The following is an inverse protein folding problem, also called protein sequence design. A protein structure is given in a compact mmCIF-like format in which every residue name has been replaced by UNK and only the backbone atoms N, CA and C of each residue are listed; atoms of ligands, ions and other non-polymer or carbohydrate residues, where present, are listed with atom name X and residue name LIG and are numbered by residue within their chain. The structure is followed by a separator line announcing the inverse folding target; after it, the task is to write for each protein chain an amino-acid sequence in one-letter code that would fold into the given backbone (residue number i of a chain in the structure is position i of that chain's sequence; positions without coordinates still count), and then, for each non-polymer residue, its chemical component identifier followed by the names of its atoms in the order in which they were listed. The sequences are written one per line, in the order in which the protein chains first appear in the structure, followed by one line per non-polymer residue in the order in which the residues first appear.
data_IF_251931548812
#
_entry.id   IF_251931548812
#
_cell.length_a   1.000
_cell.length_b   1.000
_cell.length_c   1.000
_cell.angle_alpha   90.00
_cell.angle_beta   90.00
_cell.angle_gamma   90.00
#
_symmetry.space_group_name_H-M   'P 1'
#
loop_
_entity.id
_entity.type
_entity.pdbx_description
1 polymer ?
#
# COMPACT_ATOMS: atom_id res chain seq x y z
N UNK A 1 84.24 51.65 40.24
CA UNK A 1 85.33 50.97 39.98
C UNK A 1 84.99 49.37 39.98
N UNK A 2 85.08 48.62 39.00
CA UNK A 2 85.91 47.19 39.21
C UNK A 2 86.01 47.19 38.11
N UNK A 3 86.68 47.27 36.69
CA UNK A 3 87.23 46.19 35.25
C UNK A 3 86.59 44.97 35.16
N UNK A 4 86.80 44.47 33.47
CA UNK A 4 86.14 43.29 33.82
C UNK A 4 87.05 42.09 33.16
N UNK A 5 86.47 40.53 32.84
CA UNK A 5 86.89 39.59 32.12
C UNK A 5 86.07 38.93 30.94
N UNK A 6 87.27 39.32 29.79
CA UNK A 6 87.09 38.72 28.90
C UNK A 6 86.26 37.39 28.19
N UNK A 7 85.89 37.62 26.73
CA UNK A 7 85.95 37.03 25.63
C UNK A 7 85.35 35.71 25.67
N UNK A 8 84.49 35.09 24.88
CA UNK A 8 84.45 34.95 23.23
C UNK A 8 84.53 33.73 23.06
N UNK A 9 83.34 33.57 21.72
CA UNK A 9 82.78 32.12 20.82
C UNK A 9 83.42 30.75 21.38
N UNK A 10 82.20 29.97 20.95
CA UNK A 10 82.07 29.05 20.14
C UNK A 10 80.61 28.32 19.57
N UNK A 11 80.33 28.39 18.54
CA UNK A 11 79.26 27.75 17.91
C UNK A 11 78.70 26.26 17.89
N UNK A 12 77.51 26.24 18.11
CA UNK A 12 77.57 24.41 18.21
C UNK A 12 75.86 24.61 17.57
N UNK A 13 75.54 24.27 16.66
CA UNK A 13 74.77 23.46 15.37
C UNK A 13 73.72 22.55 16.44
N UNK A 14 72.18 22.70 16.83
CA UNK A 14 71.88 21.34 17.45
C UNK A 14 70.96 21.45 16.40
N UNK A 15 71.01 20.41 15.97
CA UNK A 15 70.23 19.32 15.04
C UNK A 15 68.92 18.70 15.46
N UNK A 16 68.07 19.01 15.36
CA UNK A 16 66.44 18.53 15.31
C UNK A 16 66.09 17.42 15.09
N UNK A 17 66.07 16.40 15.51
CA UNK A 17 65.99 14.72 15.25
C UNK A 17 64.18 15.34 14.73
N UNK A 18 64.16 13.65 13.59
CA UNK A 18 63.18 13.84 13.43
C UNK A 18 62.68 12.38 13.58
N UNK A 19 61.53 11.62 13.37
CA UNK A 19 60.91 10.39 13.94
C UNK A 19 60.63 10.24 14.84
N UNK A 20 59.01 9.86 15.90
CA UNK A 20 57.99 9.29 15.13
C UNK A 20 56.57 9.32 16.30
N UNK A 21 55.07 9.67 15.51
CA UNK A 21 54.43 9.37 16.24
C UNK A 21 52.82 9.36 15.52
N UNK A 22 52.18 8.42 14.91
CA UNK A 22 51.40 8.13 14.08
C UNK A 22 49.83 9.11 14.72
N UNK A 23 49.40 10.11 13.86
CA UNK A 23 47.78 10.45 13.89
C UNK A 23 47.50 10.51 12.24
N UNK A 24 46.60 9.43 11.94
CA UNK A 24 45.77 9.36 10.77
C UNK A 24 45.00 10.35 10.85
N UNK A 25 45.22 11.58 9.99
CA UNK A 25 44.15 13.06 10.20
C UNK A 25 43.08 11.77 9.54
N UNK A 26 41.93 11.55 9.99
CA UNK A 26 40.50 10.96 9.06
C UNK A 26 39.85 12.93 8.57
N UNK A 27 40.30 12.89 7.49
CA UNK A 27 39.25 14.04 6.33
C UNK A 27 37.86 13.66 6.63
N UNK A 28 37.28 14.02 7.69
CA UNK A 28 35.99 14.30 7.64
C UNK A 28 35.14 15.13 6.08
N UNK A 29 35.02 14.09 4.98
CA UNK A 29 34.06 14.64 3.98
C UNK A 29 33.16 15.05 4.68
N UNK A 30 32.13 15.20 5.34
CA UNK A 30 30.38 15.96 5.14
C UNK A 30 30.38 15.92 4.17
N UNK A 31 29.72 14.13 3.63
CA UNK A 31 28.81 13.95 2.34
C UNK A 31 27.89 14.96 3.05
N UNK A 32 27.43 16.02 2.61
CA UNK A 32 26.02 17.05 2.85
C UNK A 32 25.09 16.31 1.46
N UNK A 33 24.50 15.35 2.14
CA UNK A 33 23.50 14.26 1.01
C UNK A 33 22.46 15.11 0.53
N UNK A 34 22.72 16.10 -0.71
CA UNK A 34 21.56 17.11 -1.33
C UNK A 34 20.12 15.95 -0.59
N UNK A 35 19.53 15.95 -0.57
CA UNK A 35 18.05 15.25 -0.54
C UNK A 35 17.29 15.96 -1.76
N UNK A 36 17.47 15.12 -2.60
CA UNK A 36 16.71 15.56 -3.72
C UNK A 36 15.39 15.09 -3.42
N UNK A 37 14.36 16.09 -3.33
CA UNK A 37 13.04 16.59 -3.24
C UNK A 37 12.49 16.20 -4.32
N UNK A 38 12.67 16.12 -5.64
CA UNK A 38 12.18 16.22 -7.24
C UNK A 38 12.25 15.16 -7.63
N UNK A 39 11.02 14.92 -7.74
CA UNK A 39 10.62 13.99 -8.63
C UNK A 39 10.85 14.43 -10.17
N UNK A 40 11.73 13.16 -10.80
CA UNK A 40 11.64 13.94 -12.52
C UNK A 40 10.87 12.96 -13.01
N UNK A 41 9.86 13.31 -13.99
CA UNK A 41 8.92 13.24 -14.59
C UNK A 41 9.38 12.68 -15.53
N UNK A 42 8.50 11.06 -16.62
CA UNK A 42 8.76 10.31 -17.50
C UNK A 42 8.65 11.24 -18.67
N UNK A 43 9.03 11.29 -19.79
CA UNK A 43 8.80 12.14 -21.15
C UNK A 43 7.65 10.95 -21.59
N UNK A 44 6.40 11.92 -22.16
CA UNK A 44 5.19 10.83 -22.62
C UNK A 44 4.95 11.79 -24.38
N UNK A 45 5.18 10.87 -25.01
CA UNK A 45 4.83 11.06 -26.76
C UNK A 45 3.25 10.69 -27.01
N UNK A 46 2.00 11.64 -27.00
CA UNK A 46 1.04 11.01 -27.66
C UNK A 46 0.42 11.57 -28.57
N UNK A 47 -0.33 11.00 -29.32
CA UNK A 47 -0.93 11.64 -30.52
C UNK A 47 -2.33 11.19 -30.64
N UNK A 48 -2.87 11.92 -31.59
CA UNK A 48 -4.90 12.33 -31.84
C UNK A 48 -5.65 10.69 -31.69
N UNK A 49 -4.94 10.45 -33.03
CA UNK A 49 -4.94 8.74 -33.69
C UNK A 49 -4.94 7.38 -33.22
N UNK A 50 -4.31 7.72 -32.09
CA UNK A 50 -3.63 6.27 -31.19
C UNK A 50 -3.27 6.19 -29.96
N UNK A 51 -4.06 5.59 -29.32
CA UNK A 51 -3.85 5.13 -27.39
C UNK A 51 -2.39 4.88 -27.22
N UNK A 52 -1.59 5.65 -26.16
CA UNK A 52 -0.78 5.03 -26.01
C UNK A 52 -1.41 4.01 -24.19
N UNK A 53 -0.96 2.86 -24.09
CA UNK A 53 -1.30 2.43 -23.00
C UNK A 53 -0.18 2.06 -22.33
N UNK A 54 -0.60 2.76 -20.74
CA UNK A 54 0.59 2.62 -19.75
C UNK A 54 0.31 1.75 -18.80
N UNK A 55 1.17 0.46 -18.44
CA UNK A 55 1.04 -0.78 -17.51
C UNK A 55 1.33 -0.43 -16.42
N UNK A 56 0.95 -0.16 -15.12
CA UNK A 56 1.89 -0.13 -13.50
C UNK A 56 1.54 -1.53 -12.96
N UNK A 57 2.82 -1.74 -11.94
CA UNK A 57 2.75 -2.59 -11.52
C UNK A 57 1.58 -3.07 -10.56
N UNK A 58 0.44 -2.09 -10.13
CA UNK A 58 -0.58 -2.04 -9.67
C UNK A 58 -1.65 -1.35 -9.87
N UNK A 59 -3.02 -1.75 -9.51
CA UNK A 59 -4.45 -0.88 -9.57
C UNK A 59 -3.96 0.42 -9.76
N UNK A 60 -4.66 1.28 -10.58
CA UNK A 60 -4.87 2.56 -10.60
C UNK A 60 -6.16 3.24 -9.93
N UNK A 61 -5.22 4.03 -8.69
CA UNK A 61 -6.24 4.43 -7.62
C UNK A 61 -6.87 6.06 -7.91
N UNK A 62 -5.69 6.51 -8.89
CA UNK A 62 -6.05 8.22 -8.93
C UNK A 62 -5.17 8.25 -10.45
N UNK A 63 -5.57 9.35 -10.82
CA UNK A 63 -5.32 10.03 -12.41
C UNK A 63 -5.24 11.42 -12.44
N UNK A 64 -4.39 12.44 -12.65
CA UNK A 64 -4.45 13.60 -12.86
C UNK A 64 -4.32 13.94 -14.25
N UNK A 65 -4.55 14.66 -14.68
CA UNK A 65 -4.81 15.50 -15.77
C UNK A 65 -4.00 17.21 -16.42
N UNK A 66 -3.31 17.24 -15.87
CA UNK A 66 -2.33 18.40 -16.67
C UNK A 66 -3.64 19.61 -17.09
N UNK A 67 -3.84 19.31 -17.73
CA UNK A 67 -4.44 20.02 -19.19
C UNK A 67 -5.79 19.08 -19.87
N UNK A 68 -6.77 19.44 -20.59
CA UNK A 68 -7.71 19.33 -21.73
C UNK A 68 -7.26 18.31 -22.49
N UNK A 69 -6.50 19.26 -22.65
CA UNK A 69 -5.74 18.62 -24.16
C UNK A 69 -5.04 16.85 -24.20
N UNK A 70 -5.63 16.68 -22.88
CA UNK A 70 -5.45 14.84 -23.08
C UNK A 70 -6.71 14.31 -22.25
N UNK A 71 -6.37 13.43 -23.20
CA UNK A 71 -7.83 12.52 -22.45
C UNK A 71 -7.36 10.83 -22.06
N UNK A 72 -7.64 10.46 -20.85
CA UNK A 72 -7.28 8.94 -19.90
C UNK A 72 -8.86 8.65 -19.70
N UNK A 73 -8.56 7.24 -19.94
CA UNK A 73 -9.10 6.16 -19.03
C UNK A 73 -8.64 5.20 -18.76
N UNK A 74 -9.17 4.44 -17.48
CA UNK A 74 -8.99 3.06 -16.82
C UNK A 74 -9.40 1.68 -17.55
N UNK A 75 -8.10 0.76 -18.07
CA UNK A 75 -9.40 0.14 -18.77
C UNK A 75 -10.18 -0.88 -17.86
N UNK A 76 -11.08 -1.46 -18.27
CA UNK A 76 -12.23 -1.93 -17.97
C UNK A 76 -12.07 -3.41 -17.46
N UNK A 77 -11.76 -3.84 -17.80
CA UNK A 77 -10.68 -5.44 -17.44
C UNK A 77 -9.33 -5.26 -16.92
N UNK A 78 -8.54 -4.51 -16.85
CA UNK A 78 -7.88 -3.91 -16.48
C UNK A 78 -7.11 -2.89 -15.39
N UNK A 79 -7.38 -3.45 -14.47
CA UNK A 79 -7.30 -1.81 -13.14
C UNK A 79 -6.03 -1.70 -13.11
N UNK A 80 -4.78 -1.54 -13.90
CA UNK A 80 -3.62 -1.14 -13.13
C UNK A 80 -2.85 -0.75 -15.01
N UNK A 81 -4.01 -0.84 -16.20
CA UNK A 81 -3.69 0.09 -17.31
C UNK A 81 -4.43 1.52 -17.52
N UNK A 82 -3.82 2.17 -17.83
CA UNK A 82 -4.28 3.46 -18.15
C UNK A 82 -3.95 3.63 -19.97
N UNK A 83 -4.81 3.87 -20.27
CA UNK A 83 -5.19 4.73 -21.82
C UNK A 83 -5.24 5.81 -21.85
N UNK A 84 -4.10 6.70 -22.82
CA UNK A 84 -3.87 8.09 -22.54
C UNK A 84 -3.95 8.46 -24.21
N UNK A 85 -4.38 9.62 -24.52
CA UNK A 85 -4.06 10.08 -26.13
C UNK A 85 -4.56 11.65 -26.18
N UNK A 86 -3.90 12.12 -27.13
CA UNK A 86 -4.25 13.81 -27.39
C UNK A 86 -6.00 13.53 -27.49
N UNK A 87 -6.26 15.46 -27.11
CA UNK A 87 -7.84 15.43 -27.36
C UNK A 87 -7.42 16.50 -28.26
N UNK A 88 -6.42 17.16 -28.63
CA UNK A 88 -6.49 17.90 -29.96
C UNK A 88 -5.48 17.64 -30.77
N UNK A 89 -5.44 17.86 -31.63
CA UNK A 89 -4.18 17.53 -32.88
C UNK A 89 -3.05 18.83 -31.93
N UNK A 90 -1.68 18.83 -32.55
CA UNK A 90 -1.14 20.21 -32.43
C UNK A 90 -0.77 21.08 -31.51
N UNK A 91 -0.93 20.32 -30.14
CA UNK A 91 -0.70 20.98 -29.11
C UNK A 91 1.02 21.16 -28.62
N UNK A 92 1.37 22.67 -28.18
CA UNK A 92 2.45 23.04 -28.49
C UNK A 92 3.26 22.70 -27.30
N UNK A 93 2.41 23.22 -26.32
CA UNK A 93 2.68 23.21 -24.88
C UNK A 93 2.59 21.76 -24.11
N UNK A 94 4.03 21.27 -23.79
CA UNK A 94 3.53 20.57 -22.74
C UNK A 94 3.05 20.22 -21.70
N UNK A 95 2.68 19.27 -21.06
CA UNK A 95 1.70 19.07 -19.65
C UNK A 95 1.87 18.26 -19.08
N UNK A 96 1.27 17.92 -17.76
CA UNK A 96 1.62 16.17 -17.43
C UNK A 96 0.41 15.74 -16.76
N UNK A 97 0.82 14.81 -16.46
CA UNK A 97 0.09 13.60 -16.02
C UNK A 97 0.70 12.83 -15.10
N UNK A 98 -0.22 12.68 -13.95
CA UNK A 98 -0.21 11.90 -12.65
C UNK A 98 -0.59 10.78 -12.32
N UNK A 99 0.09 9.55 -12.10
CA UNK A 99 -0.90 8.38 -11.81
C UNK A 99 -0.38 7.70 -10.32
N UNK A 100 -1.34 7.52 -9.08
CA UNK A 100 -0.92 6.87 -8.12
C UNK A 100 -1.64 5.53 -8.13
N UNK A 101 -0.56 4.47 -7.80
CA UNK A 101 -1.50 2.99 -7.41
C UNK A 101 -1.56 2.98 -6.31
N UNK A 102 -2.54 1.69 -6.17
CA UNK A 102 -3.38 0.92 -4.24
C UNK A 102 -1.85 0.70 -3.73
N UNK A 103 -0.81 0.24 -4.25
CA UNK A 103 0.52 -0.12 -3.58
C UNK A 103 1.46 1.18 -3.18
N UNK A 104 0.76 2.25 -3.69
CA UNK A 104 1.54 3.88 -3.05
C UNK A 104 2.93 4.30 -4.34
N UNK A 105 2.79 3.58 -5.47
CA UNK A 105 3.37 4.34 -6.55
C UNK A 105 3.07 5.33 -6.83
N UNK A 106 3.76 6.68 -7.43
CA UNK A 106 3.86 7.65 -7.57
C UNK A 106 3.99 7.78 -9.41
N UNK A 107 4.05 7.87 -10.41
CA UNK A 107 4.50 8.04 -11.83
C UNK A 107 3.92 9.93 -12.52
N UNK A 108 4.96 10.07 -12.04
CA UNK A 108 5.07 11.47 -12.93
C UNK A 108 5.66 11.75 -14.67
N UNK A 109 4.79 11.93 -14.99
CA UNK A 109 5.00 12.09 -16.83
C UNK A 109 4.70 13.83 -17.13
N UNK A 110 5.69 13.95 -18.29
CA UNK A 110 5.69 15.50 -18.98
C UNK A 110 5.55 14.39 -20.06
N UNK A 111 4.25 15.50 -20.82
CA UNK A 111 3.70 15.04 -21.85
C UNK A 111 3.46 15.96 -22.65
N UNK A 112 3.90 15.06 -24.50
CA UNK A 112 4.09 16.38 -25.51
C UNK A 112 3.26 15.49 -26.93
N UNK A 113 2.71 16.58 -27.72
CA UNK A 113 2.37 16.07 -28.94
C UNK A 113 3.40 15.23 -29.86
N UNK A 114 3.37 14.71 -30.38
CA UNK A 114 3.93 13.81 -31.30
C UNK A 114 2.85 13.17 -32.55
N UNK A 115 2.64 13.63 -33.88
CA UNK A 115 2.38 12.91 -34.70
C UNK A 115 2.15 11.63 -34.83
N UNK A 116 3.35 10.88 -35.09
CA UNK A 116 3.94 9.98 -34.91
C UNK A 116 4.47 9.12 -34.27
N UNK A 117 4.11 8.92 -32.63
CA UNK A 117 5.36 8.43 -31.68
C UNK A 117 5.49 7.24 -31.64
N UNK A 118 6.70 7.18 -31.62
CA UNK A 118 7.36 5.67 -31.33
C UNK A 118 6.63 4.27 -30.70
N UNK A 119 6.48 4.83 -29.38
CA UNK A 119 5.86 3.83 -28.46
C UNK A 119 4.26 4.35 -28.11
N UNK A 120 4.02 3.07 -28.32
CA UNK A 120 2.59 3.68 -27.82
C UNK A 120 1.75 2.27 -26.88
N UNK A 121 3.14 1.34 -26.01
CA UNK A 121 2.93 0.72 -25.16
C UNK A 121 4.13 0.73 -24.03
N UNK A 122 3.65 1.31 -22.73
CA UNK A 122 4.82 1.30 -22.01
C UNK A 122 4.71 0.63 -20.65
N UNK A 123 5.42 -0.25 -20.48
CA UNK A 123 5.34 -1.73 -19.08
C UNK A 123 6.24 -1.09 -18.02
N UNK A 124 5.25 -0.16 -17.00
CA UNK A 124 6.73 -0.03 -15.85
C UNK A 124 6.33 -1.09 -15.05
N UNK A 125 5.45 -2.25 -14.98
CA UNK A 125 5.75 -3.68 -14.15
C UNK A 125 6.80 -4.29 -14.29
N UNK A 126 7.53 -3.89 -15.67
CA UNK A 126 8.54 -5.07 -15.96
C UNK A 126 9.66 -4.12 -16.21
N UNK A 127 9.86 -3.06 -16.44
CA UNK A 127 10.76 -1.77 -16.72
C UNK A 127 10.57 -0.72 -15.87
N UNK A 128 11.08 -0.45 -14.57
CA UNK A 128 11.21 0.52 -13.98
C UNK A 128 12.08 1.51 -14.27
N UNK A 129 11.97 2.45 -15.02
CA UNK A 129 13.54 3.35 -15.48
C UNK A 129 13.49 3.76 -14.33
N UNK A 130 14.97 3.59 -14.10
CA UNK A 130 15.72 4.06 -12.85
C UNK A 130 15.69 6.22 -12.97
N UNK A 131 15.43 6.07 -11.69
CA UNK A 131 14.71 7.64 -11.12
C UNK A 131 13.70 8.11 -11.77
N UNK A 132 12.57 7.40 -12.66
CA UNK A 132 11.15 7.92 -13.07
C UNK A 132 10.33 7.30 -12.27
N UNK A 133 10.70 6.17 -11.50
CA UNK A 133 9.48 6.08 -10.08
C UNK A 133 10.21 6.43 -8.98
N UNK A 134 9.66 7.62 -8.51
CA UNK A 134 10.45 7.96 -7.00
C UNK A 134 8.88 6.46 -6.46
N UNK A 135 9.74 5.43 -5.87
CA UNK A 135 8.85 5.31 -4.82
C UNK A 135 8.41 6.01 -3.94
N UNK A 136 7.88 7.18 -3.61
CA UNK A 136 7.63 8.02 -2.37
C UNK A 136 6.60 7.18 -1.99
N UNK A 137 6.97 6.80 -0.50
CA UNK A 137 6.19 6.11 0.47
C UNK A 137 4.86 7.03 0.59
N UNK A 138 3.64 7.16 -0.24
CA UNK A 138 2.66 7.62 -0.50
C UNK A 138 1.81 7.02 0.75
N UNK A 139 1.86 7.59 1.44
CA UNK A 139 0.89 7.58 2.68
C UNK A 139 -0.64 7.71 2.45
N UNK A 140 -1.38 6.16 2.15
CA UNK A 140 -2.37 6.84 2.15
C UNK A 140 -3.08 7.09 3.83
N UNK A 141 -4.16 7.28 3.73
CA UNK A 141 -4.80 7.42 5.04
C UNK A 141 -5.35 6.44 5.57
N UNK A 142 -5.97 5.60 4.59
CA UNK A 142 -5.88 4.22 5.17
C UNK A 142 -5.26 3.39 5.71
N UNK A 143 -4.10 3.31 5.44
CA UNK A 143 -2.99 3.08 5.52
C UNK A 143 -2.39 3.79 6.80
N UNK A 144 -2.55 4.47 7.51
CA UNK A 144 -2.08 5.29 8.73
C UNK A 144 -0.28 5.62 8.48
N UNK A 145 0.45 4.79 9.33
CA UNK A 145 1.68 5.20 8.84
C UNK A 145 2.60 3.75 8.57
N UNK A 146 1.60 3.16 7.89
CA UNK A 146 2.42 1.68 7.00
C UNK A 146 2.53 2.45 5.83
N UNK A 147 3.73 2.12 4.71
CA UNK A 147 3.46 2.20 3.49
C UNK A 147 2.37 1.40 2.51
N UNK A 148 1.36 1.32 1.57
CA UNK A 148 0.73 0.81 1.13
C UNK A 148 1.22 -0.57 0.56
N UNK A 149 2.30 -0.54 0.29
CA UNK A 149 2.77 -1.39 -0.14
C UNK A 149 3.46 -2.78 0.60
N UNK A 150 3.39 -2.35 2.09
CA UNK A 150 3.65 -3.05 3.00
C UNK A 150 2.19 -3.30 3.52
N UNK A 151 1.64 -2.65 3.62
CA UNK A 151 -0.27 -3.45 3.99
C UNK A 151 -0.63 -4.43 2.64
N UNK A 152 -0.20 -3.82 1.62
CA UNK A 152 -0.99 -5.46 0.51
C UNK A 152 -0.07 -6.58 0.12
N UNK A 153 1.34 -6.44 0.45
CA UNK A 153 2.28 -7.59 1.30
C UNK A 153 1.95 -8.08 1.73
N UNK A 154 1.28 -7.83 3.34
CA UNK A 154 0.44 -8.29 4.64
C UNK A 154 -0.75 -9.12 4.33
N UNK A 155 -1.71 -8.38 3.50
CA UNK A 155 -2.46 -9.31 2.90
C UNK A 155 -2.21 -9.99 1.93
N UNK A 156 -1.23 -10.27 0.92
CA UNK A 156 -1.28 -11.19 0.15
C UNK A 156 -0.66 -12.23 0.67
N UNK A 157 0.38 -12.25 1.73
CA UNK A 157 1.09 -13.01 2.41
C UNK A 157 -0.31 -14.20 3.07
N UNK A 158 -1.09 -13.18 3.76
CA UNK A 158 -2.22 -13.98 4.85
C UNK A 158 -3.17 -14.70 3.67
N UNK A 159 -3.48 -14.06 2.74
CA UNK A 159 -4.31 -15.06 1.67
C UNK A 159 -3.34 -16.24 0.87
N UNK A 160 -2.14 -16.29 0.54
CA UNK A 160 -1.19 -17.05 -0.14
C UNK A 160 -1.03 -18.10 0.95
N UNK A 161 -0.85 -17.71 2.27
CA UNK A 161 -0.37 -18.72 3.30
C UNK A 161 -1.63 -19.83 3.25
N UNK A 162 -2.82 -19.66 3.35
CA UNK A 162 -4.22 -20.53 3.45
C UNK A 162 -4.12 -20.83 4.84
N UNK A 163 -4.02 -20.36 5.94
CA UNK A 163 -3.40 -20.81 7.48
C UNK A 163 -4.88 -20.36 8.19
N UNK A 164 -5.44 -21.93 7.95
CA UNK A 164 -6.92 -22.03 8.36
C UNK A 164 -6.75 -22.57 9.88
N UNK A 165 -6.43 -21.53 10.93
CA UNK A 165 -6.45 -21.67 12.20
C UNK A 165 -7.79 -21.57 13.16
N UNK A 166 -8.76 -20.57 12.62
CA UNK A 166 -9.81 -20.66 13.23
C UNK A 166 -10.90 -21.32 12.54
N UNK A 167 -11.74 -22.39 13.11
CA UNK A 167 -12.57 -23.34 12.45
C UNK A 167 -13.78 -23.12 13.35
N UNK A 168 -14.24 -22.63 14.34
CA UNK A 168 -15.49 -22.57 15.14
C UNK A 168 -16.38 -21.33 14.94
N UNK A 169 -15.53 -20.37 14.47
CA UNK A 169 -16.54 -19.32 14.18
C UNK A 169 -16.95 -18.69 12.69
N UNK A 170 -18.28 -18.40 12.63
CA UNK A 170 -19.02 -18.69 11.06
C UNK A 170 -20.49 -18.82 11.01
N UNK A 171 -21.42 -18.36 10.30
CA UNK A 171 -22.28 -19.32 9.94
C UNK A 171 -22.93 -20.24 9.18
N UNK A 172 -23.79 -20.44 8.84
CA UNK A 172 -24.08 -22.06 7.27
C UNK A 172 -25.53 -21.53 7.58
N UNK A 173 -25.74 -21.16 6.33
CA UNK A 173 -27.97 -21.47 6.22
C UNK A 173 -27.70 -21.16 4.65
N UNK A 174 -28.90 -22.11 4.16
CA UNK A 174 -29.08 -21.44 3.01
C UNK A 174 -28.32 -22.27 1.66
N UNK A 175 -27.52 -22.59 1.90
CA UNK A 175 -26.07 -23.39 1.45
C UNK A 175 -25.06 -22.85 1.54
N UNK A 176 -24.86 -21.27 1.98
CA UNK A 176 -24.12 -20.85 2.32
C UNK A 176 -23.17 -20.61 3.70
N UNK A 177 -22.10 -20.66 3.41
CA UNK A 177 -21.02 -20.63 4.49
C UNK A 177 -20.21 -19.39 4.92
N UNK A 178 -20.19 -18.93 5.67
CA UNK A 178 -19.53 -17.29 6.08
C UNK A 178 -18.93 -17.38 7.24
N UNK A 179 -17.23 -17.69 7.08
CA UNK A 179 -16.59 -18.43 7.81
C UNK A 179 -15.48 -17.71 8.46
N UNK A 180 -14.74 -17.11 9.53
CA UNK A 180 -13.90 -16.71 9.87
C UNK A 180 -12.45 -17.81 10.17
N UNK A 181 -11.47 -17.68 9.04
CA UNK A 181 -11.02 -18.17 9.13
C UNK A 181 -9.01 -18.45 9.51
N UNK A 182 -8.53 -17.10 9.74
CA UNK A 182 -7.80 -16.30 10.48
C UNK A 182 -7.89 -14.76 11.21
N UNK A 183 -7.30 -14.60 11.84
CA UNK A 183 -7.25 -13.05 12.51
C UNK A 183 -6.01 -12.83 12.90
N UNK A 184 -5.28 -11.22 12.76
CA UNK A 184 -4.03 -11.57 12.87
C UNK A 184 -3.96 -9.84 12.98
N UNK A 185 -2.58 -9.66 13.61
CA UNK A 185 -2.51 -8.28 13.83
C UNK A 185 -1.15 -8.05 13.56
N UNK A 186 -1.30 -6.25 13.28
CA UNK A 186 0.17 -5.61 12.81
C UNK A 186 -0.02 -4.29 13.15
N UNK A 187 0.65 -3.54 13.93
CA UNK A 187 0.66 -1.97 13.71
C UNK A 187 -0.30 -1.45 13.78
N UNK A 188 -1.30 -1.57 15.07
CA UNK A 188 -2.37 -1.55 15.45
C UNK A 188 -3.49 -1.84 14.38
N UNK A 189 -2.83 -2.57 13.38
CA UNK A 189 -4.06 -3.13 12.33
C UNK A 189 -4.84 -4.42 12.63
N UNK A 190 -6.11 -4.86 12.49
CA UNK A 190 -6.66 -6.05 12.14
C UNK A 190 -7.16 -6.59 11.20
N UNK A 191 -6.27 -7.44 10.65
CA UNK A 191 -6.79 -8.70 9.47
C UNK A 191 -7.50 -9.49 9.55
N UNK A 192 -8.57 -9.73 8.96
CA UNK A 192 -9.40 -10.76 8.99
C UNK A 192 -9.93 -11.63 7.67
N UNK A 193 -9.60 -12.75 7.89
CA UNK A 193 -9.32 -13.82 6.71
C UNK A 193 -11.06 -14.56 6.80
N UNK A 194 -11.49 -14.39 5.59
CA UNK A 194 -13.30 -14.46 5.88
C UNK A 194 -13.40 -15.19 4.63
N UNK A 195 -13.60 -16.84 4.60
CA UNK A 195 -14.26 -17.71 3.71
C UNK A 195 -15.73 -17.56 3.46
N UNK A 196 -15.59 -17.47 2.15
CA UNK A 196 -17.40 -17.29 1.65
C UNK A 196 -17.28 -18.45 0.65
N UNK A 197 -18.26 -19.70 1.51
CA UNK A 197 -18.85 -21.31 0.48
C UNK A 197 -19.77 -20.78 -0.07
N UNK A 198 -20.11 -21.18 -1.21
CA UNK A 198 -21.58 -21.75 -2.00
C UNK A 198 -21.51 -23.12 -2.28
N UNK A 199 -22.69 -23.71 -1.35
CA UNK A 199 -22.90 -24.82 -1.52
C UNK A 199 -24.57 -25.10 -2.38
N UNK A 200 -24.94 -24.28 -2.50
CA UNK A 200 -26.26 -24.22 -3.65
C UNK A 200 -25.76 -24.33 -4.51
N UNK A 201 -26.93 -24.27 -5.69
CA UNK A 201 -26.75 -24.56 -7.23
C UNK A 201 -27.25 -23.28 -7.77
N UNK A 202 -27.53 -22.06 -7.29
CA UNK A 202 -27.10 -20.83 -7.83
C UNK A 202 -26.07 -19.46 -7.20
N UNK A 203 -25.55 -18.85 -8.20
CA UNK A 203 -24.82 -18.07 -7.55
C UNK A 203 -24.76 -16.89 -6.59
N UNK A 204 -24.28 -16.63 -5.51
CA UNK A 204 -24.82 -15.85 -4.84
C UNK A 204 -23.61 -14.75 -5.05
N UNK A 205 -24.84 -13.60 -5.34
CA UNK A 205 -24.34 -12.28 -5.70
C UNK A 205 -24.66 -11.33 -4.39
N UNK A 206 -22.83 -11.00 -4.02
CA UNK A 206 -22.99 -9.95 -3.04
C UNK A 206 -23.55 -8.55 -3.22
N UNK A 207 -24.54 -8.09 -2.34
CA UNK A 207 -25.11 -6.94 -2.33
C UNK A 207 -24.07 -6.04 -1.02
N UNK A 208 -23.71 -6.01 -0.01
CA UNK A 208 -22.77 -5.36 0.48
C UNK A 208 -22.39 -6.62 1.81
N UNK A 209 -21.53 -5.95 2.60
CA UNK A 209 -20.75 -6.64 3.85
C UNK A 209 -20.86 -5.29 4.69
N UNK A 210 -20.81 -5.89 5.75
CA UNK A 210 -21.33 -4.59 6.79
C UNK A 210 -20.31 -5.08 8.21
N UNK A 211 -19.56 -4.29 8.44
CA UNK A 211 -18.81 -4.85 9.79
C UNK A 211 -19.66 -3.97 10.77
N UNK A 212 -19.87 -4.04 12.16
CA UNK A 212 -20.68 -3.12 13.15
C UNK A 212 -20.25 -3.85 14.59
N UNK A 213 -19.80 -2.39 15.45
CA UNK A 213 -19.66 -2.83 16.64
C UNK A 213 -21.37 -2.74 16.94
N UNK A 214 -21.40 -3.67 18.02
CA UNK A 214 -22.89 -3.73 18.71
C UNK A 214 -22.96 -4.68 20.32
N UNK A 215 -23.90 -3.94 21.08
CA UNK A 215 -23.70 -4.56 22.22
C UNK A 215 -24.55 -6.32 22.48
N UNK A 216 -23.44 -6.97 23.41
CA UNK A 216 -24.08 -8.78 22.74
C UNK A 216 -25.49 -8.40 23.92
N UNK A 217 -26.02 -7.46 24.55
CA UNK A 217 -27.63 -8.05 25.51
C UNK A 217 -28.58 -7.24 24.84
N UNK A 218 -29.15 -7.56 23.85
CA UNK A 218 -30.33 -6.36 24.33
C UNK A 218 -31.87 -7.22 25.12
N UNK A 219 -31.39 -6.18 26.12
CA UNK A 219 -32.74 -6.19 26.87
C UNK A 219 -33.75 -5.28 25.81
N UNK A 220 -34.57 -6.04 25.95
CA UNK A 220 -36.21 -5.57 25.16
C UNK A 220 -36.36 -3.76 24.80
N UNK A 221 -35.85 -2.96 25.74
CA UNK A 221 -36.16 -1.41 25.96
C UNK A 221 -34.33 -0.69 26.17
N UNK A 222 -33.23 -1.05 25.92
CA UNK A 222 -32.05 -0.48 25.22
C UNK A 222 -32.10 0.08 23.52
N UNK A 223 -31.77 1.35 24.00
CA UNK A 223 -31.62 2.10 22.21
C UNK A 223 -30.00 1.38 22.24
N UNK A 224 -30.24 0.27 21.02
CA UNK A 224 -29.05 -0.61 20.23
C UNK A 224 -28.49 0.57 19.43
N UNK A 225 -27.16 1.15 20.43
CA UNK A 225 -26.04 1.21 19.55
C UNK A 225 -24.93 0.86 18.84
N UNK A 226 -25.57 0.74 17.07
CA UNK A 226 -24.66 -0.18 16.11
C UNK A 226 -23.77 1.27 15.91
N UNK A 227 -22.09 0.68 15.66
CA UNK A 227 -21.84 1.57 15.37
C UNK A 227 -21.13 0.69 14.31
N UNK A 228 -20.60 1.25 12.77
CA UNK A 228 -20.48 0.82 11.43
C UNK A 228 -18.93 1.04 11.97
N UNK A 229 -17.94 -0.01 11.13
CA UNK A 229 -16.67 0.11 11.15
C UNK A 229 -16.46 -0.12 9.58
N UNK A 230 -15.92 0.85 8.97
CA UNK A 230 -15.56 0.71 7.30
C UNK A 230 -13.98 -0.19 7.46
N UNK A 231 -13.47 -1.05 6.25
CA UNK A 231 -12.69 -1.87 6.39
C UNK A 231 -12.00 -0.46 5.72
N UNK A 232 -10.28 -0.60 6.14
CA UNK A 232 -9.59 0.05 5.51
C UNK A 232 -8.85 -0.22 4.06
N UNK A 233 -9.32 -1.35 3.68
CA UNK A 233 -8.68 -2.35 2.75
C UNK A 233 -8.99 -3.99 2.92
N UNK A 234 -9.62 -3.52 1.15
CA UNK A 234 -9.96 -5.26 0.88
C UNK A 234 -9.10 -5.63 0.36
N UNK A 235 -8.64 -7.11 0.24
CA UNK A 235 -7.99 -8.06 -0.63
C UNK A 235 -8.32 -9.20 -1.03
N UNK A 236 -8.85 -9.26 -2.67
CA UNK A 236 -9.66 -10.03 -3.41
C UNK A 236 -11.32 -10.31 -2.85
N UNK A 237 -12.05 -8.98 -3.49
CA UNK A 237 -13.42 -8.61 -2.85
C UNK A 237 -13.99 -9.51 -3.35
N UNK A 238 -15.18 -9.98 -2.72
CA UNK A 238 -16.66 -11.01 -3.18
C UNK A 238 -17.74 -9.80 -3.77
N UNK A 239 -17.82 -10.55 -4.70
CA UNK A 239 -18.63 -10.09 -5.62
C UNK A 239 -19.32 -11.06 -6.38
N UNK A 240 -19.15 -11.94 -6.64
CA UNK A 240 -19.71 -13.24 -7.07
C UNK A 240 -19.45 -14.31 -6.80
N UNK A 241 -20.00 -15.41 -6.03
CA UNK A 241 -19.94 -16.66 -5.82
C UNK A 241 -20.56 -17.55 -6.41
N UNK A 242 -19.51 -17.74 -7.82
CA UNK A 242 -20.57 -19.32 -8.79
C UNK A 242 -20.74 -20.67 -7.74
N UNK A 243 -21.99 -21.15 -8.21
CA UNK A 243 -22.53 -22.34 -7.46
C UNK A 243 -20.97 -23.54 -7.55
N UNK A 244 -21.61 -24.07 -5.99
CA UNK A 244 -20.63 -24.82 -5.41
C UNK A 244 -19.08 -24.78 -5.74
N UNK A 245 -18.50 -23.08 -5.48
CA UNK A 245 -17.41 -22.62 -5.30
C UNK A 245 -17.16 -21.74 -3.67
N UNK A 246 -15.79 -21.88 -3.85
CA UNK A 246 -15.16 -21.33 -2.12
C UNK A 246 -14.55 -19.92 -2.82
N UNK A 247 -14.88 -18.53 -2.06
CA UNK A 247 -13.79 -17.50 -2.43
C UNK A 247 -12.97 -17.23 -1.09
N UNK A 248 -12.60 -15.96 -1.19
CA UNK A 248 -11.57 -15.54 0.31
C UNK A 248 -11.74 -14.57 -0.01
N UNK A 249 -11.51 -13.40 1.00
CA UNK A 249 -11.04 -12.02 1.08
C UNK A 249 -10.40 -11.62 2.54
N UNK A 250 -9.62 -11.10 2.27
CA UNK A 250 -9.02 -10.40 3.65
C UNK A 250 -9.76 -9.00 3.88
N UNK A 251 -9.86 -8.58 4.50
CA UNK A 251 -10.22 -7.05 5.37
C UNK A 251 -9.01 -6.87 6.16
N UNK A 252 -8.41 -5.62 5.90
CA UNK A 252 -7.84 -4.48 7.23
C UNK A 252 -9.05 -3.30 7.65
N UNK A 253 -8.83 -3.81 8.71
CA UNK A 253 -9.64 -2.87 9.87
C UNK A 253 -8.56 -1.93 10.49
N UNK A 254 -9.06 -0.66 11.38
CA UNK A 254 -8.63 -0.05 12.39
C UNK A 254 -8.56 -0.70 13.48
N UNK A 255 -7.70 -0.82 14.21
CA UNK A 255 -7.17 -1.36 15.47
C UNK A 255 -8.54 -0.33 16.72
N UNK A 256 -8.91 -1.39 17.36
CA UNK A 256 -10.20 -1.04 17.93
C UNK A 256 -10.29 -1.21 19.14
N UNK A 257 -10.62 -1.10 20.01
CA UNK A 257 -10.86 -1.63 21.56
C UNK A 257 -12.63 -2.21 21.89
N UNK A 258 -12.71 -3.27 22.33
CA UNK A 258 -13.75 -4.02 22.70
C UNK A 258 -14.27 -4.08 24.08
N UNK A 259 -15.57 -3.38 24.63
CA UNK A 259 -15.51 -4.03 25.86
C UNK A 259 -16.27 -5.06 25.96
N UNK A 260 -16.58 -6.05 27.34
CA UNK A 260 -16.49 -7.05 27.31
C UNK A 260 -18.23 -7.30 27.30
N UNK A 261 -19.35 -6.15 27.22
CA UNK A 261 -20.39 -6.22 26.32
C UNK A 261 -20.79 -6.29 25.12
N UNK A 262 -20.07 -5.95 24.67
CA UNK A 262 -19.68 -5.34 22.87
C UNK A 262 -18.84 -6.73 21.93
N UNK A 263 -19.58 -7.15 20.81
CA UNK A 263 -19.02 -7.47 20.05
C UNK A 263 -19.12 -6.85 18.11
N UNK A 264 -18.31 -7.26 17.63
CA UNK A 264 -17.74 -6.82 16.45
C UNK A 264 -18.93 -7.77 15.16
N UNK A 265 -20.07 -7.64 15.22
CA UNK A 265 -20.72 -8.34 14.01
C UNK A 265 -20.78 -8.15 12.20
N UNK A 266 -20.26 -9.55 11.69
CA UNK A 266 -19.90 -9.46 10.05
C UNK A 266 -21.01 -10.10 9.78
N UNK A 267 -21.49 -9.42 8.63
CA UNK A 267 -22.83 -9.24 7.88
C UNK A 267 -22.91 -9.60 6.43
N UNK A 268 -23.15 -10.68 5.66
CA UNK A 268 -23.18 -10.62 4.20
C UNK A 268 -24.85 -11.20 3.71
N UNK A 269 -24.80 -10.17 2.50
CA UNK A 269 -25.95 -9.59 1.97
C UNK A 269 -25.99 -10.23 0.42
N UNK A 270 -27.28 -10.80 0.09
CA UNK A 270 -27.18 -11.24 -1.21
C UNK A 270 -28.13 -10.23 -2.16
N UNK A 271 -27.69 -10.01 -2.90
CA UNK A 271 -28.44 -8.92 -3.77
C UNK A 271 -29.50 -9.78 -4.59
N UNK A 272 -30.34 -8.60 -4.42
CA UNK A 272 -32.13 -9.04 -4.48
C UNK A 272 -32.62 -10.69 -4.19
N UNK A 273 -31.68 -11.30 -3.13
CA UNK A 273 -32.16 -12.49 -2.38
C UNK A 273 -32.12 -12.30 -0.94
N UNK A 274 -32.84 -13.22 -0.49
CA UNK A 274 -32.95 -13.28 0.92
C UNK A 274 -31.94 -13.75 1.66
N UNK A 275 -30.90 -14.78 1.04
CA UNK A 275 -29.67 -15.26 1.80
C UNK A 275 -29.09 -14.18 2.47
N UNK A 276 -29.13 -14.45 3.56
CA UNK A 276 -28.04 -14.06 4.62
C UNK A 276 -27.32 -14.91 5.43
N UNK A 277 -26.17 -14.27 6.21
CA UNK A 277 -25.42 -15.07 6.77
C UNK A 277 -24.40 -13.99 7.63
N UNK A 278 -24.48 -13.81 8.79
CA UNK A 278 -23.58 -13.28 10.22
C UNK A 278 -22.81 -14.46 11.22
N UNK A 279 -22.04 -13.68 11.44
CA UNK A 279 -21.45 -14.11 13.07
C UNK A 279 -20.67 -12.83 13.05
N UNK A 280 -20.39 -13.47 14.96
CA UNK A 280 -20.07 -12.10 15.99
C UNK A 280 -18.23 -12.45 16.49
N UNK A 281 -17.83 -11.55 16.50
CA UNK A 281 -16.57 -11.53 17.26
C UNK A 281 -16.53 -11.12 18.83
N UNK A 282 -16.46 -11.89 19.63
CA UNK A 282 -15.92 -10.99 21.29
C UNK A 282 -14.71 -10.87 21.12
N UNK A 283 -14.42 -9.82 22.06
CA UNK A 283 -13.22 -9.39 22.77
C UNK A 283 -12.22 -10.42 23.09
N UNK A 284 -12.89 -11.38 23.74
CA UNK A 284 -11.73 -12.91 23.68
C UNK A 284 -11.36 -13.60 22.19
N UNK A 285 -12.00 -13.50 21.46
CA UNK A 285 -11.80 -13.55 19.93
C UNK A 285 -10.66 -12.95 19.54
N UNK A 286 -10.76 -11.67 19.67
CA UNK A 286 -10.07 -10.46 18.95
C UNK A 286 -8.29 -10.64 19.85
N UNK A 287 -8.73 -10.89 20.84
CA UNK A 287 -7.37 -10.84 21.95
C UNK A 287 -6.41 -11.89 21.55
N UNK A 288 -7.02 -13.05 21.11
CA UNK A 288 -6.64 -14.11 20.42
C UNK A 288 -6.13 -14.05 18.34
N UNK A 289 -6.04 -12.70 18.06
CA UNK A 289 -5.17 -13.04 17.14
C UNK A 289 -3.90 -12.67 16.89
N UNK A 290 -3.39 -13.77 15.99
CA UNK A 290 -1.60 -14.01 15.77
C UNK A 290 -1.42 -12.64 15.83
N UNK A 291 -0.26 -12.04 15.91
CA UNK A 291 0.93 -10.99 15.77
C UNK A 291 1.41 -11.77 14.12
N UNK A 292 0.99 -10.50 13.43
CA UNK A 292 2.48 -10.89 12.39
C UNK A 292 4.05 -10.78 12.56
N UNK A 293 4.48 -11.37 13.32
CA UNK A 293 5.99 -11.45 13.48
C UNK A 293 6.58 -11.82 11.89
N UNK A 294 7.66 -10.61 11.68
CA UNK A 294 8.21 -10.10 10.20
C UNK A 294 7.92 -11.79 9.22
N UNK A 295 7.01 -11.53 8.13
CA UNK A 295 7.16 -12.57 7.50
C UNK A 295 8.11 -13.07 7.08
N UNK A 296 8.55 -13.61 6.52
CA UNK A 296 10.24 -14.20 6.11
C UNK A 296 9.72 -13.72 4.71
N UNK A 297 9.86 -12.72 3.92
CA UNK A 297 9.99 -12.27 2.56
C UNK A 297 10.67 -13.27 2.39
N UNK A 298 10.71 -13.68 1.41
CA UNK A 298 11.27 -14.80 0.45
C UNK A 298 11.28 -13.31 -0.63
N UNK A 299 11.88 -12.56 -0.84
CA UNK A 299 11.89 -11.77 -2.43
C UNK A 299 12.15 -12.43 -3.81
#
# INVERSE_FOLDING_TARGET
MKTPMFFLMAVCTVLSYAQTGSEMSTTNKSSTATLNTQVTPYPLEVTYDKTTHLIFPSAIRYVDLGSEHLIADKAKEAENVLRVKAAVTDFEQKTNLSVITEDGGFFSFEVCYHPSPKLLTLDFARNIPQGNSVKSDILFSDTGWESPAVAQMIMTSIYNQKREFIKHIGSQNAGISWLLKGMYVHNGKLYLDIKLKNRSRMPFEVDFISFKMVDKKTTKQSLVQEISIEPLRMYQPLLVVKPKKDTRCIYMLEGFTLSDDKVLRIEIFEKNGSRYQSFLLTNEDISKARPIEQFHLKF
#
